data_IF_160331822598
#
_entry.id   IF_160331822598
#
_cell.length_a   1.000
_cell.length_b   1.000
_cell.length_c   1.000
_cell.angle_alpha   90.00
_cell.angle_beta   90.00
_cell.angle_gamma   90.00
#
_symmetry.space_group_name_H-M   'P 1'
#
loop_
_entity.id
_entity.type
_entity.pdbx_description
1 polymer ?
#
# COMPACT_ATOMS: atom_id res chain seq x y z
N UNK A 1 19.03 -21.00 -0.90
CA UNK A 1 18.67 -20.64 0.07
C UNK A 1 17.73 -22.20 0.92
N UNK A 2 17.45 -22.51 2.07
CA UNK A 2 17.33 -23.50 2.16
C UNK A 2 15.75 -23.86 2.66
N UNK A 3 15.24 -24.97 2.20
CA UNK A 3 14.17 -25.48 2.01
C UNK A 3 13.21 -25.09 3.18
N UNK A 4 13.81 -25.20 4.68
CA UNK A 4 13.05 -24.53 5.37
C UNK A 4 12.83 -22.74 5.32
N UNK A 5 13.37 -22.09 4.99
CA UNK A 5 13.44 -20.71 4.58
C UNK A 5 12.15 -20.43 3.33
N UNK A 6 12.13 -21.28 2.62
CA UNK A 6 11.34 -21.14 1.21
C UNK A 6 9.72 -21.19 2.28
N UNK A 7 10.08 -22.59 2.85
CA UNK A 7 8.35 -22.71 3.36
C UNK A 7 8.00 -21.71 4.41
N UNK A 8 8.84 -21.28 5.37
CA UNK A 8 8.41 -20.03 6.04
C UNK A 8 8.23 -18.80 5.32
N UNK A 9 8.65 -18.46 4.44
CA UNK A 9 8.14 -17.57 3.67
C UNK A 9 6.36 -17.41 2.74
N UNK A 10 6.63 -19.04 2.36
CA UNK A 10 5.37 -19.62 2.14
C UNK A 10 4.63 -19.30 2.45
N UNK A 11 4.63 -19.47 3.84
CA UNK A 11 3.60 -19.76 5.02
C UNK A 11 3.30 -18.70 5.97
N UNK A 12 4.04 -17.50 5.80
CA UNK A 12 4.19 -16.08 5.55
C UNK A 12 3.24 -15.44 4.64
N UNK A 13 3.34 -15.58 3.63
CA UNK A 13 2.75 -15.04 2.82
C UNK A 13 1.54 -15.53 2.65
N UNK A 14 1.09 -16.67 2.43
CA UNK A 14 -0.07 -17.23 2.16
C UNK A 14 -0.94 -16.86 3.99
N UNK A 15 -0.48 -16.54 4.71
CA UNK A 15 -1.01 -15.64 6.24
C UNK A 15 -1.50 -14.68 5.69
N UNK A 16 -0.53 -13.67 5.51
CA UNK A 16 -0.94 -12.02 4.75
C UNK A 16 -1.85 -11.99 3.67
N UNK A 17 -2.13 -12.83 2.70
CA UNK A 17 -3.15 -13.07 1.78
C UNK A 17 -4.35 -13.87 1.97
N UNK A 18 -4.22 -14.57 3.21
CA UNK A 18 -5.78 -15.13 3.68
C UNK A 18 -6.11 -14.22 4.52
N UNK A 19 -5.31 -12.89 5.18
CA UNK A 19 -5.91 -12.17 6.28
C UNK A 19 -6.11 -10.58 5.18
N UNK A 20 -5.88 -10.50 4.35
CA UNK A 20 -6.16 -9.47 3.60
C UNK A 20 -7.67 -9.75 2.80
N UNK A 21 -7.77 -11.04 1.78
CA UNK A 21 -8.66 -11.71 1.56
C UNK A 21 -10.10 -11.78 2.77
N UNK A 22 -9.57 -11.90 4.21
CA UNK A 22 -10.84 -12.52 4.75
C UNK A 22 -11.10 -11.10 5.89
N UNK A 23 -9.93 -10.39 6.21
CA UNK A 23 -10.22 -9.23 6.77
C UNK A 23 -10.54 -8.14 6.66
N UNK A 24 -9.63 -7.37 4.67
CA UNK A 24 -10.28 -6.82 3.95
C UNK A 24 -9.34 -5.47 5.00
N UNK A 25 -9.46 -4.22 4.24
CA UNK A 25 -8.95 -3.20 4.79
C UNK A 25 -9.64 -3.01 6.20
N UNK A 26 -9.12 -2.29 7.23
CA UNK A 26 -9.43 -1.57 8.43
C UNK A 26 -10.27 -0.21 7.81
N UNK A 27 -11.46 -0.20 8.28
CA UNK A 27 -12.31 0.75 7.78
C UNK A 27 -12.12 1.98 9.01
N UNK A 28 -11.96 1.89 9.85
CA UNK A 28 -11.45 2.80 11.21
C UNK A 28 -9.40 2.64 11.80
N UNK A 29 -8.82 3.45 11.85
CA UNK A 29 -7.61 3.36 12.25
C UNK A 29 -6.85 2.64 10.97
N UNK A 30 -6.73 2.67 10.09
CA UNK A 30 -6.04 2.33 9.36
C UNK A 30 -4.26 2.91 9.49
N UNK A 31 -3.33 1.34 9.41
CA UNK A 31 -2.37 2.55 9.98
C UNK A 31 -1.33 2.94 8.70
N UNK A 32 -1.91 2.94 7.62
CA UNK A 32 -1.08 3.69 6.56
C UNK A 32 -1.76 4.85 6.85
N UNK A 33 -2.86 5.14 6.52
CA UNK A 33 -3.55 6.56 6.78
C UNK A 33 -3.14 7.60 8.10
N UNK A 34 -2.45 6.77 9.60
CA UNK A 34 -1.53 7.14 10.79
C UNK A 34 -0.09 7.12 9.94
N UNK A 35 0.35 6.55 9.19
CA UNK A 35 1.56 6.47 8.75
C UNK A 35 1.56 7.74 7.48
N UNK A 36 0.96 8.21 7.12
CA UNK A 36 0.68 8.91 5.75
C UNK A 36 0.92 10.43 6.74
N UNK A 37 -0.23 10.70 7.80
CA UNK A 37 -0.54 11.78 8.75
C UNK A 37 0.95 12.01 9.61
N UNK A 38 1.93 10.93 9.77
CA UNK A 38 2.93 11.12 10.24
C UNK A 38 3.91 11.44 9.30
N UNK A 39 4.38 10.91 8.39
CA UNK A 39 5.27 11.13 7.28
C UNK A 39 4.68 12.55 6.80
N UNK A 40 3.52 13.27 6.53
CA UNK A 40 3.36 14.41 6.15
C UNK A 40 3.54 15.95 7.24
N UNK A 41 3.48 14.85 8.48
CA UNK A 41 4.12 15.82 9.65
C UNK A 41 5.66 16.28 9.55
N UNK A 42 6.41 14.97 9.18
CA UNK A 42 7.74 14.91 9.06
C UNK A 42 8.18 15.80 8.03
N UNK A 43 7.69 15.78 6.92
CA UNK A 43 8.14 16.22 6.05
C UNK A 43 7.61 17.88 5.95
N UNK A 44 6.36 18.66 6.07
CA UNK A 44 6.02 19.74 6.74
C UNK A 44 7.42 20.47 7.56
N UNK A 45 7.95 19.77 8.79
CA UNK A 45 8.53 20.58 9.29
C UNK A 45 10.07 20.09 8.84
N UNK A 46 10.75 19.47 8.15
CA UNK A 46 12.09 19.13 7.49
C UNK A 46 12.09 20.54 6.38
N UNK A 47 11.02 20.94 5.49
CA UNK A 47 10.71 21.77 4.87
C UNK A 47 10.49 23.18 5.03
N UNK A 48 10.54 23.28 6.70
CA UNK A 48 10.45 24.96 7.61
C UNK A 48 11.80 24.76 7.93
N UNK A 49 12.09 23.39 8.43
CA UNK A 49 13.66 24.32 8.69
C UNK A 49 14.79 24.22 7.80
N UNK A 50 14.17 23.83 6.84
CA UNK A 50 15.46 24.18 5.70
C UNK A 50 14.82 25.21 4.52
N UNK A 51 14.14 26.12 4.95
CA UNK A 51 13.08 27.15 3.99
C UNK A 51 14.37 28.21 3.90
N UNK A 52 14.61 28.68 2.45
CA UNK A 52 15.08 29.65 1.60
C UNK A 52 16.84 28.83 1.62
N UNK A 53 16.33 27.61 1.68
CA UNK A 53 18.01 26.99 1.32
C UNK A 53 17.83 26.72 -0.11
N UNK A 54 19.56 26.63 -0.28
CA UNK A 54 19.57 25.88 -1.88
C UNK A 54 18.89 24.60 -2.08
N UNK A 55 19.12 24.28 -3.67
CA UNK A 55 18.58 22.94 -3.95
C UNK A 55 19.16 21.84 -3.29
N UNK A 56 20.40 21.96 -3.23
CA UNK A 56 20.97 20.82 -2.27
C UNK A 56 20.48 20.75 -0.80
N UNK A 57 20.65 21.67 -0.01
CA UNK A 57 19.49 21.83 1.30
C UNK A 57 18.13 21.38 0.88
N UNK A 58 17.40 21.59 -0.03
CA UNK A 58 16.19 20.99 -0.39
C UNK A 58 16.26 19.67 -0.64
N UNK A 59 16.94 19.22 -1.20
CA UNK A 59 17.47 17.62 -1.55
C UNK A 59 17.88 17.08 0.05
N UNK A 60 18.78 17.30 0.59
CA UNK A 60 19.46 16.92 2.27
C UNK A 60 17.63 16.93 2.81
N UNK A 61 16.82 18.32 3.12
CA UNK A 61 15.91 18.20 3.58
C UNK A 61 14.64 16.85 3.55
N UNK A 62 14.56 16.62 2.25
CA UNK A 62 14.01 15.57 1.30
C UNK A 62 14.71 13.80 2.07
N UNK A 63 15.99 13.56 2.08
CA UNK A 63 16.54 12.71 2.48
C UNK A 63 16.70 12.66 4.28
N UNK A 64 16.11 13.94 4.67
CA UNK A 64 16.09 13.95 6.09
C UNK A 64 14.65 13.31 6.33
N UNK A 65 13.62 14.02 5.96
CA UNK A 65 12.45 13.97 6.07
C UNK A 65 12.27 12.42 5.65
N UNK A 66 12.42 11.67 4.62
CA UNK A 66 12.45 10.13 4.37
C UNK A 66 12.60 9.27 5.23
N UNK A 67 14.08 9.91 5.76
CA UNK A 67 14.81 8.90 6.85
C UNK A 67 13.91 8.79 7.94
N UNK A 68 13.47 10.02 8.79
CA UNK A 68 12.51 10.07 9.68
C UNK A 68 11.58 9.79 9.83
N UNK A 69 10.78 9.63 8.17
CA UNK A 69 9.65 9.16 8.26
C UNK A 69 9.43 7.52 8.20
N UNK A 70 10.28 6.96 7.84
CA UNK A 70 10.84 5.73 7.52
C UNK A 70 11.67 4.51 8.76
N UNK A 71 12.62 5.20 9.10
CA UNK A 71 13.25 4.12 10.00
C UNK A 71 12.89 3.95 10.96
N UNK A 72 12.22 5.01 11.58
CA UNK A 72 11.50 4.26 13.46
C UNK A 72 10.29 3.18 13.13
N UNK A 73 10.17 2.96 11.91
CA UNK A 73 9.24 2.07 12.26
C UNK A 73 10.05 0.96 11.53
N UNK A 74 10.95 1.08 10.72
CA UNK A 74 11.73 -0.22 10.00
C UNK A 74 12.40 -0.97 11.56
N UNK A 75 12.52 0.43 12.34
CA UNK A 75 13.67 -0.41 13.80
C UNK A 75 12.70 -0.74 14.74
N UNK A 76 10.98 -0.66 14.85
CA UNK A 76 9.92 -1.06 15.50
C UNK A 76 9.30 -2.79 15.21
N UNK A 77 9.85 -2.55 13.69
CA UNK A 77 9.39 -3.79 13.31
C UNK A 77 10.40 -4.74 13.80
N UNK A 78 11.59 -4.64 13.73
CA UNK A 78 13.09 -5.24 13.83
C UNK A 78 12.73 -5.03 15.24
N UNK A 79 12.69 -4.33 16.05
CA UNK A 79 12.41 -4.66 17.75
C UNK A 79 11.63 -5.73 17.84
N UNK A 80 10.34 -5.55 17.27
CA UNK A 80 9.09 -6.34 17.73
C UNK A 80 9.58 -8.12 17.30
N UNK A 81 10.33 -7.99 16.25
CA UNK A 81 10.59 -8.94 15.89
C UNK A 81 11.87 -9.88 16.60
N UNK A 82 12.47 -9.28 17.47
CA UNK A 82 13.74 -9.30 17.99
C UNK A 82 12.96 -9.96 19.97
N UNK A 83 11.58 -9.70 20.25
CA UNK A 83 11.03 -9.63 21.48
C UNK A 83 11.15 -10.95 21.95
N UNK A 84 11.07 -12.42 20.76
CA UNK A 84 10.48 -13.41 20.97
C UNK A 84 11.13 -14.13 19.85
N UNK A 85 11.42 -15.64 19.65
CA UNK A 85 12.01 -16.12 18.61
C UNK A 85 10.66 -16.55 17.08
N UNK A 86 9.75 -16.52 18.19
CA UNK A 86 8.35 -16.05 17.05
C UNK A 86 7.83 -15.31 16.94
N UNK A 87 8.10 -14.12 17.22
CA UNK A 87 7.45 -13.24 16.84
C UNK A 87 7.40 -12.64 15.66
N UNK A 88 8.49 -13.14 14.97
CA UNK A 88 8.70 -12.41 12.97
C UNK A 88 7.40 -13.38 12.46
N UNK A 89 7.04 -14.84 13.03
CA UNK A 89 5.63 -15.33 11.86
C UNK A 89 4.80 -14.41 11.85
N UNK A 90 4.21 -13.33 13.21
CA UNK A 90 3.71 -12.76 13.49
C UNK A 90 3.63 -11.42 13.04
N UNK A 91 4.71 -10.44 13.21
CA UNK A 91 4.91 -9.38 13.07
C UNK A 91 5.45 -9.02 11.08
N UNK A 92 5.91 -10.60 10.48
CA UNK A 92 6.53 -10.11 8.94
C UNK A 92 4.64 -10.59 8.42
N UNK A 93 3.91 -11.68 8.82
CA UNK A 93 2.81 -11.98 8.53
C UNK A 93 1.63 -10.67 8.50
N UNK A 94 1.89 -9.72 9.51
CA UNK A 94 0.93 -8.61 9.95
C UNK A 94 1.20 -7.16 8.93
N UNK A 95 2.69 -7.20 8.71
CA UNK A 95 3.39 -6.21 7.94
C UNK A 95 2.43 -6.46 6.59
N UNK A 96 2.70 -7.47 5.82
CA UNK A 96 2.59 -8.06 4.64
C UNK A 96 1.45 -7.67 4.83
N UNK A 97 0.05 -8.20 5.79
CA UNK A 97 -1.42 -7.57 5.69
C UNK A 97 -1.76 -6.26 5.45
N UNK A 98 -1.06 -5.46 5.81
CA UNK A 98 -1.19 -4.11 5.89
C UNK A 98 -0.49 -3.23 4.38
N UNK A 99 0.47 -4.44 4.20
CA UNK A 99 0.69 -3.35 2.82
C UNK A 99 0.16 -4.10 1.26
N UNK A 100 -1.02 -5.59 1.86
CA UNK A 100 -1.36 -5.81 0.65
C UNK A 100 -2.71 -4.91 0.45
N UNK A 101 -3.53 -4.53 -0.57
CA UNK A 101 -4.82 -3.74 -1.15
C UNK A 101 -5.87 -4.84 -2.12
N UNK A 102 -5.45 -5.96 -2.21
CA UNK A 102 -5.88 -6.98 -2.85
C UNK A 102 -7.71 -7.05 -2.90
N UNK A 103 -8.04 -7.28 -1.79
CA UNK A 103 -10.03 -7.02 -1.34
C UNK A 103 -10.04 -5.64 -1.70
N UNK A 104 -9.60 -4.69 -0.99
CA UNK A 104 -9.95 -2.93 -0.76
C UNK A 104 -9.88 -2.98 -2.21
N UNK A 105 -9.20 -3.28 -3.88
CA UNK A 105 -8.74 -3.15 -5.03
C UNK A 105 -9.95 -3.89 -5.86
N UNK A 106 -10.15 -5.14 -5.64
CA UNK A 106 -11.43 -6.09 -6.23
C UNK A 106 -12.90 -5.34 -5.81
N UNK A 107 -12.82 -4.96 -4.39
CA UNK A 107 -14.21 -3.98 -4.04
C UNK A 107 -14.39 -2.84 -5.27
N UNK A 108 -13.21 -1.97 -4.95
CA UNK A 108 -13.22 -0.88 -6.46
C UNK A 108 -13.80 -1.13 -7.16
N UNK A 109 -13.16 -2.35 -8.05
CA UNK A 109 -13.42 -2.73 -9.33
C UNK A 109 -15.00 -2.82 -9.31
N UNK A 110 -15.41 -3.40 -8.50
CA UNK A 110 -16.39 -4.06 -8.63
C UNK A 110 -17.41 -3.46 -8.22
N UNK A 111 -17.28 -2.47 -7.71
CA UNK A 111 -18.11 -1.13 -8.00
C UNK A 111 -18.28 -0.36 -8.78
N UNK A 112 -17.25 -0.48 -10.03
CA UNK A 112 -17.58 0.47 -11.46
C UNK A 112 -17.96 -0.75 -12.37
N UNK A 113 -17.69 -2.04 -12.21
CA UNK A 113 -18.29 -2.74 -13.13
C UNK A 113 -19.49 -2.89 -13.00
N UNK A 114 -20.42 -3.11 -11.84
CA UNK A 114 -21.68 -3.35 -11.53
C UNK A 114 -22.80 -2.32 -12.18
N UNK A 115 -22.70 -1.06 -11.72
CA UNK A 115 -23.24 -0.11 -12.53
C UNK A 115 -23.11 -0.01 -14.12
N UNK A 116 -21.72 -0.15 -14.39
CA UNK A 116 -21.49 -0.05 -15.88
C UNK A 116 -22.27 -1.26 -17.02
N UNK A 117 -22.16 -2.47 -16.00
CA UNK A 117 -22.87 -3.81 -16.63
C UNK A 117 -24.71 -3.56 -16.26
N UNK A 118 -24.87 -2.44 -15.39
CA UNK A 118 -26.49 -2.18 -15.65
C UNK A 118 -26.99 -1.25 -16.48
N UNK A 119 -25.87 -0.64 -17.09
CA UNK A 119 -26.01 0.89 -17.86
C UNK A 119 -26.25 1.71 -17.44
N UNK A 120 -25.93 1.88 -16.33
CA UNK A 120 -25.92 3.37 -15.25
C UNK A 120 -24.35 3.92 -15.34
N UNK A 121 -24.49 4.51 -16.35
CA UNK A 121 -23.49 5.18 -17.33
C UNK A 121 -22.84 6.35 -15.96
N UNK A 122 -23.50 6.92 -15.62
CA UNK A 122 -23.31 8.05 -14.48
C UNK A 122 -22.79 8.11 -13.66
N UNK A 123 -23.27 6.72 -12.69
CA UNK A 123 -22.89 5.76 -11.65
C UNK A 123 -21.11 5.40 -11.72
N UNK A 124 -21.34 4.75 -12.74
CA UNK A 124 -20.23 4.10 -13.10
C UNK A 124 -19.06 5.00 -13.07
N UNK A 125 -19.58 6.32 -13.95
CA UNK A 125 -17.97 7.51 -14.22
C UNK A 125 -17.82 8.01 -12.47
N UNK A 126 -18.76 7.78 -11.53
CA UNK A 126 -18.53 8.52 -10.29
C UNK A 126 -17.66 7.40 -9.56
N UNK A 127 -17.84 6.27 -9.78
CA UNK A 127 -17.19 4.75 -9.03
C UNK A 127 -15.46 4.81 -9.50
N UNK A 128 -15.17 5.12 -11.15
CA UNK A 128 -13.96 5.08 -11.74
C UNK A 128 -13.58 6.54 -10.88
N UNK A 129 -14.27 7.53 -11.00
CA UNK A 129 -13.26 8.90 -10.42
C UNK A 129 -12.68 8.76 -8.96
N UNK A 130 -13.20 7.33 -8.15
CA UNK A 130 -12.44 7.71 -6.69
C UNK A 130 -11.26 6.92 -7.20
N UNK A 131 -11.13 6.32 -8.36
CA UNK A 131 -9.61 4.99 -8.40
C UNK A 131 -8.55 5.49 -9.52
N UNK A 132 -9.23 6.48 -10.37
CA UNK A 132 -7.90 7.30 -11.19
C UNK A 132 -8.22 9.12 -10.76
N UNK A 133 -6.72 9.57 -11.69
CA UNK A 133 -6.95 11.10 -11.25
C UNK A 133 -7.13 11.77 -12.41
N UNK A 134 -8.02 11.27 -13.14
CA UNK A 134 -8.48 12.18 -14.24
C UNK A 134 -10.18 12.28 -14.21
N UNK A 135 -10.34 13.14 -15.05
CA UNK A 135 -11.72 13.97 -15.20
C UNK A 135 -12.79 12.38 -15.79
N UNK A 136 -13.75 12.24 -15.06
CA UNK A 136 -14.19 10.73 -15.65
C UNK A 136 -15.55 11.42 -16.34
N UNK A 137 -15.94 12.42 -16.18
CA UNK A 137 -17.79 12.78 -16.61
C UNK A 137 -17.71 12.66 -18.17
N UNK A 138 -16.47 13.03 -19.03
CA UNK A 138 -17.07 12.68 -20.72
C UNK A 138 -16.79 11.34 -20.94
N UNK A 139 -16.17 10.59 -19.59
CA UNK A 139 -16.07 8.98 -20.37
C UNK A 139 -17.29 8.54 -20.99
N UNK A 140 -17.12 7.56 -22.33
CA UNK A 140 -18.31 6.70 -22.24
C UNK A 140 -18.16 5.44 -21.75
N UNK A 141 -18.98 4.57 -22.16
CA UNK A 141 -19.02 3.10 -21.04
C UNK A 141 -17.33 2.61 -21.67
N UNK A 142 -16.68 2.39 -22.96
CA UNK A 142 -15.70 1.81 -23.14
C UNK A 142 -14.67 2.54 -22.71
N UNK A 143 -14.59 3.68 -22.58
CA UNK A 143 -13.56 4.87 -21.90
C UNK A 143 -13.50 4.80 -20.01
N UNK A 144 -14.52 4.54 -19.29
CA UNK A 144 -15.05 3.79 -18.01
C UNK A 144 -14.39 2.46 -17.59
N UNK A 145 -14.55 1.60 -18.90
CA UNK A 145 -14.16 0.07 -18.27
C UNK A 145 -12.55 0.26 -18.93
N UNK A 146 -12.05 0.66 -19.70
CA UNK A 146 -10.60 1.13 -19.87
C UNK A 146 -10.12 1.57 -19.03
N UNK A 147 -10.48 2.57 -18.24
CA UNK A 147 -10.08 3.54 -17.05
C UNK A 147 -9.78 2.85 -15.91
N UNK A 148 -10.90 1.74 -15.63
CA UNK A 148 -10.91 1.03 -14.36
C UNK A 148 -9.87 -0.10 -14.59
N UNK A 149 -9.68 -1.07 -15.94
CA UNK A 149 -8.75 -2.00 -15.99
C UNK A 149 -7.54 -1.06 -15.75
N UNK A 150 -7.46 -0.36 -16.38
CA UNK A 150 -5.81 0.17 -16.36
C UNK A 150 -5.44 0.64 -14.86
N UNK A 151 -6.51 1.46 -14.10
CA UNK A 151 -6.46 1.82 -12.53
C UNK A 151 -6.01 0.60 -11.68
N UNK A 152 -6.83 -0.68 -12.22
CA UNK A 152 -6.60 -1.72 -11.43
C UNK A 152 -5.28 -3.17 -11.38
N UNK A 153 -4.80 -2.33 -12.62
CA UNK A 153 -3.63 -3.49 -13.19
C UNK A 153 -2.73 -2.78 -12.87
N UNK A 154 -2.11 -1.64 -12.84
CA UNK A 154 -1.34 -0.52 -11.83
C UNK A 154 -1.50 -0.81 -10.51
N UNK A 155 -2.52 -0.18 -9.80
CA UNK A 155 -2.54 -0.29 -8.17
C UNK A 155 -2.40 -1.90 -7.97
N UNK A 156 -2.71 -2.90 -8.93
CA UNK A 156 -2.72 -4.70 -8.43
C UNK A 156 -1.28 -4.76 -8.69
N UNK A 157 -0.46 -4.26 -9.57
CA UNK A 157 1.15 -4.13 -9.70
C UNK A 157 1.49 -3.56 -7.90
N UNK A 158 1.56 -2.50 -7.87
CA UNK A 158 2.27 -1.87 -6.26
C UNK A 158 1.49 -2.78 -5.29
N UNK A 159 0.14 -2.76 -5.04
CA UNK A 159 -0.70 -3.35 -4.22
C UNK A 159 -0.41 -4.71 -3.79
N UNK A 160 -0.13 -5.09 -4.60
CA UNK A 160 -0.02 -7.00 -4.77
C UNK A 160 1.09 -7.32 -4.95
N UNK A 161 1.85 -7.32 -6.15
CA UNK A 161 3.05 -7.87 -6.32
C UNK A 161 4.06 -7.17 -6.19
N UNK A 162 4.43 -6.05 -6.07
CA UNK A 162 5.17 -4.95 -5.72
C UNK A 162 5.25 -5.71 -3.85
N UNK A 163 4.41 -5.21 -3.29
CA UNK A 163 4.44 -5.90 -2.24
C UNK A 163 5.08 -7.56 -1.63
N UNK A 164 4.49 -8.26 -2.22
CA UNK A 164 5.01 -9.82 -2.47
C UNK A 164 6.45 -9.84 -2.78
N UNK A 165 7.08 -9.21 -3.65
CA UNK A 165 8.45 -9.24 -4.06
C UNK A 165 9.21 -8.39 -3.35
N UNK A 166 8.91 -7.16 -2.66
CA UNK A 166 9.36 -6.86 -1.43
C UNK A 166 9.45 -7.73 -0.27
N UNK A 167 8.39 -8.33 -0.01
CA UNK A 167 8.45 -9.10 0.97
C UNK A 167 8.96 -10.09 0.87
N UNK A 168 9.45 -10.92 -0.06
CA UNK A 168 10.57 -11.90 -0.30
C UNK A 168 11.92 -11.39 -0.73
N UNK A 169 12.38 -10.35 -0.63
CA UNK A 169 13.37 -9.91 -0.88
C UNK A 169 13.85 -9.40 -0.05
N UNK A 170 13.25 -8.51 1.41
CA UNK A 170 13.40 -7.90 2.54
C UNK A 170 12.51 -8.52 3.70
N UNK A 171 11.47 -9.13 3.83
CA UNK A 171 10.47 -9.52 4.94
C UNK A 171 10.96 -10.80 5.08
N UNK A 172 11.64 -11.73 4.51
CA UNK A 172 11.57 -13.14 4.84
C UNK A 172 13.57 -13.29 4.91
N UNK A 173 14.30 -12.57 5.17
CA UNK A 173 16.09 -12.20 5.65
C UNK A 173 15.69 -12.19 7.22
N UNK A 174 16.04 -13.06 7.54
CA UNK A 174 16.56 -12.70 9.19
C UNK A 174 15.57 -13.69 10.16
#
# INVERSE_FOLDING_TARGET
>A
MSLSLLLALAIKMAAGLLADRVLGEAKRFHPLVGFGRWAGGVERACRRLFFGTNETGMRLAGLLAWALAVLPWVALALWLRALHPQAHWVVDSMLLYFALGGRSLAEHAQAVATPLAAGDLDAARERVGWIVSRDTRALDAEGVAKAATESVLENGNDAVFGALLWFVLGGGAG
#
